data_IF_832080730462
#
_entry.id   IF_832080730462
#
_cell.length_a   1.000
_cell.length_b   1.000
_cell.length_c   1.000
_cell.angle_alpha   90.00
_cell.angle_beta   90.00
_cell.angle_gamma   90.00
#
_symmetry.space_group_name_H-M   'P 1'
#
loop_
_entity.id
_entity.type
_entity.pdbx_description
1 polymer ?
#
# COMPACT_ATOMS: atom_id res chain seq x y z
N UNK A 1 60.17 70.42 -28.92
CA UNK A 1 60.64 69.88 -27.23
C UNK A 1 59.37 69.01 -26.67
N UNK A 2 58.83 68.20 -26.93
CA UNK A 2 57.61 67.62 -26.76
C UNK A 2 57.68 66.53 -25.60
N UNK A 3 57.50 66.63 -24.25
CA UNK A 3 57.53 65.23 -23.67
C UNK A 3 55.81 64.56 -23.68
N UNK A 4 55.95 63.33 -24.35
CA UNK A 4 54.70 62.41 -24.36
C UNK A 4 54.67 61.34 -22.41
N UNK A 5 54.27 61.66 -22.01
CA UNK A 5 53.43 60.89 -21.11
C UNK A 5 52.85 59.89 -21.64
N UNK A 6 53.36 58.76 -20.84
CA UNK A 6 52.39 57.32 -21.09
C UNK A 6 51.81 57.19 -20.00
N UNK A 7 50.40 57.05 -19.62
CA UNK A 7 49.44 56.66 -18.84
C UNK A 7 49.36 54.72 -18.65
N UNK A 8 50.12 54.48 -17.87
CA UNK A 8 49.91 52.89 -17.58
C UNK A 8 48.66 52.76 -16.96
N UNK A 9 47.78 51.87 -18.27
CA UNK A 9 46.33 51.31 -17.37
C UNK A 9 47.21 49.89 -16.17
N UNK A 10 46.91 50.29 -15.33
CA UNK A 10 47.06 48.81 -14.71
C UNK A 10 45.41 48.13 -14.71
N UNK A 11 45.20 46.69 -15.10
CA UNK A 11 44.43 46.40 -14.77
C UNK A 11 44.52 45.32 -14.09
N UNK A 12 43.90 45.45 -12.98
CA UNK A 12 43.20 44.77 -11.69
C UNK A 12 42.60 43.74 -11.95
N UNK A 13 43.09 42.23 -12.27
CA UNK A 13 42.22 41.49 -12.28
C UNK A 13 41.47 40.94 -10.99
N UNK A 14 41.02 41.07 -10.67
CA UNK A 14 40.23 40.41 -9.54
C UNK A 14 39.78 38.79 -9.52
N UNK A 15 40.86 37.82 -9.43
CA UNK A 15 39.95 36.32 -9.57
C UNK A 15 39.45 36.19 -8.15
N UNK A 16 37.48 35.92 -8.38
CA UNK A 16 36.69 35.04 -7.65
C UNK A 16 37.23 33.63 -7.56
N UNK A 17 37.76 33.46 -6.67
CA UNK A 17 37.86 32.27 -5.91
C UNK A 17 36.31 31.79 -5.82
N UNK A 18 35.61 31.32 -6.64
CA UNK A 18 34.16 30.32 -5.92
C UNK A 18 34.93 29.40 -5.33
N UNK A 19 34.56 29.62 -3.98
CA UNK A 19 34.65 28.47 -2.96
C UNK A 19 33.49 27.01 -3.20
N UNK A 20 34.02 26.54 -4.04
CA UNK A 20 32.97 25.16 -4.46
C UNK A 20 33.02 25.04 -2.97
N UNK A 21 32.18 24.61 -2.19
CA UNK A 21 31.84 24.01 -0.86
C UNK A 21 30.92 22.84 -1.13
N UNK A 22 31.96 21.76 -0.88
CA UNK A 22 31.58 20.37 -1.31
C UNK A 22 30.19 20.26 0.02
N UNK A 23 29.20 20.51 -0.10
CA UNK A 23 28.49 19.79 0.49
C UNK A 23 28.88 18.53 0.80
N UNK A 24 29.18 17.79 1.72
CA UNK A 24 29.59 16.81 2.00
C UNK A 24 27.95 15.67 1.57
N UNK A 25 27.83 15.53 0.78
CA UNK A 25 26.32 14.72 0.65
C UNK A 25 26.73 13.37 2.08
N UNK A 26 26.01 13.75 2.97
CA UNK A 26 26.03 12.43 4.20
C UNK A 26 25.23 11.67 3.43
N UNK A 27 25.42 10.48 3.94
CA UNK A 27 25.87 9.30 3.48
C UNK A 27 24.25 9.05 3.57
N UNK A 28 23.27 9.10 2.49
CA UNK A 28 21.71 9.04 2.62
C UNK A 28 21.26 7.36 3.31
N UNK A 29 21.37 7.12 4.87
CA UNK A 29 21.24 6.33 5.16
C UNK A 29 20.48 5.49 4.14
N UNK A 30 20.63 4.07 3.74
CA UNK A 30 19.30 3.19 3.07
C UNK A 30 18.42 3.42 3.39
N UNK A 31 17.52 4.51 3.41
CA UNK A 31 16.20 4.65 4.16
C UNK A 31 15.17 3.26 3.60
N UNK A 32 15.05 2.06 4.55
CA UNK A 32 14.29 1.05 3.64
C UNK A 32 12.79 1.62 2.82
N UNK A 33 12.87 0.86 2.03
CA UNK A 33 11.85 1.40 1.17
C UNK A 33 10.51 0.86 1.62
N UNK A 34 9.40 2.16 1.73
CA UNK A 34 8.39 1.80 2.56
C UNK A 34 6.75 1.26 1.32
N UNK A 35 6.78 -0.05 1.68
CA UNK A 35 5.39 -0.75 0.60
C UNK A 35 4.10 0.11 1.00
N UNK A 36 3.43 0.28 -0.50
CA UNK A 36 2.73 0.75 -0.87
C UNK A 36 2.07 -0.02 -1.89
N UNK A 37 0.69 -0.05 -1.65
CA UNK A 37 -0.31 -0.74 -2.50
C UNK A 37 -1.40 0.20 -3.14
N UNK A 38 -1.88 -0.29 -4.53
CA UNK A 38 -2.72 0.20 -5.35
C UNK A 38 -3.42 -1.23 -5.47
N UNK A 39 -4.55 -1.02 -5.51
CA UNK A 39 -6.12 -2.50 -5.15
C UNK A 39 -6.90 -2.66 -6.53
N UNK A 40 -7.11 -3.61 -7.12
CA UNK A 40 -8.74 -4.03 -7.71
C UNK A 40 -9.01 -4.57 -6.74
N UNK A 41 -10.62 -4.82 -6.57
CA UNK A 41 -12.02 -6.08 -6.46
C UNK A 41 -11.69 -7.06 -7.43
N UNK A 42 -11.48 -8.06 -7.79
CA UNK A 42 -12.41 -8.92 -9.39
C UNK A 42 -13.54 -9.41 -9.04
N UNK A 43 -14.45 -8.84 -9.51
CA UNK A 43 -15.54 -9.64 -9.32
C UNK A 43 -15.98 -10.21 -10.19
N UNK A 44 -15.26 -11.13 -11.11
CA UNK A 44 -15.29 -12.31 -12.11
C UNK A 44 -16.37 -13.27 -12.21
N UNK A 45 -16.01 -13.55 -10.42
CA UNK A 45 -16.42 -15.40 -9.79
C UNK A 45 -17.88 -14.56 -8.82
N UNK A 46 -18.64 -13.81 -9.55
CA UNK A 46 -19.74 -14.03 -8.52
C UNK A 46 -20.74 -12.62 -9.33
N UNK A 47 -22.14 -12.66 -9.64
CA UNK A 47 -23.60 -12.59 -9.58
C UNK A 47 -23.43 -11.49 -8.45
N UNK A 48 -23.47 -10.17 -8.89
CA UNK A 48 -24.07 -9.09 -8.09
C UNK A 48 -23.51 -8.73 -6.66
N UNK A 49 -22.17 -9.27 -6.16
CA UNK A 49 -21.90 -8.20 -5.31
C UNK A 49 -21.96 -6.90 -5.41
N UNK A 50 -22.23 -6.43 -3.91
CA UNK A 50 -22.65 -4.89 -3.50
C UNK A 50 -21.11 -4.64 -3.13
N UNK A 51 -21.17 -4.02 -4.34
CA UNK A 51 -19.92 -2.59 -4.12
C UNK A 51 -18.08 -3.51 -4.61
N UNK A 52 -17.96 -3.05 -5.87
CA UNK A 52 -17.07 -3.57 -6.80
C UNK A 52 -16.08 -2.49 -6.19
N UNK A 53 -16.14 -1.75 -5.90
CA UNK A 53 -14.90 -0.56 -5.54
C UNK A 53 -14.81 -0.41 -3.78
N UNK A 54 -14.14 0.30 -3.68
CA UNK A 54 -13.68 0.63 -2.13
C UNK A 54 -14.50 1.79 -1.24
N UNK A 55 -14.55 2.32 -0.42
CA UNK A 55 -15.28 3.11 0.57
C UNK A 55 -14.21 3.77 0.97
N UNK A 56 -13.76 5.39 1.35
CA UNK A 56 -13.41 6.24 1.79
C UNK A 56 -13.20 5.70 3.43
N UNK A 57 -12.16 5.91 3.64
CA UNK A 57 -11.54 5.41 5.00
C UNK A 57 -11.87 3.98 5.12
N UNK A 58 -11.74 2.75 3.95
CA UNK A 58 -11.89 1.21 4.33
C UNK A 58 -10.07 1.11 4.70
N UNK A 59 -10.34 -0.21 5.45
CA UNK A 59 -9.33 -0.48 5.92
C UNK A 59 -8.94 -1.84 5.93
N UNK A 60 -8.06 -2.53 5.22
CA UNK A 60 -7.30 -4.11 4.74
C UNK A 60 -6.34 -4.04 6.26
N UNK A 61 -5.98 -5.46 6.59
CA UNK A 61 -5.00 -5.82 7.29
C UNK A 61 -3.93 -6.64 6.43
N UNK A 62 -2.70 -6.02 6.39
CA UNK A 62 -1.63 -6.53 5.81
C UNK A 62 -1.04 -7.68 6.21
N UNK A 63 -0.24 -8.65 6.35
CA UNK A 63 0.83 -9.11 6.37
C UNK A 63 1.89 -9.41 5.59
N UNK A 64 3.03 -9.44 6.03
CA UNK A 64 4.58 -9.79 5.10
C UNK A 64 5.39 -11.03 5.24
N UNK A 65 5.55 -12.02 4.21
CA UNK A 65 5.79 -12.94 4.74
C UNK A 65 7.42 -13.24 4.18
N UNK A 66 8.42 -13.58 4.70
CA UNK A 66 9.81 -13.75 4.02
C UNK A 66 9.41 -14.96 2.81
N UNK A 67 9.21 -14.73 1.94
CA UNK A 67 9.36 -15.78 0.28
C UNK A 67 9.75 -16.36 0.41
N UNK A 68 10.77 -17.45 1.32
CA UNK A 68 11.58 -18.55 1.10
C UNK A 68 11.50 -19.90 2.24
N UNK A 69 11.27 -19.01 3.08
CA UNK A 69 10.25 -19.83 4.20
C UNK A 69 9.14 -19.83 4.95
N UNK A 70 8.66 -18.57 4.29
CA UNK A 70 6.55 -18.37 4.85
C UNK A 70 6.56 -17.43 6.27
N UNK A 71 8.08 -17.19 7.15
CA UNK A 71 8.31 -16.24 8.52
C UNK A 71 7.01 -15.40 7.81
N UNK A 72 6.45 -15.04 9.21
CA UNK A 72 5.89 -13.85 9.08
C UNK A 72 6.67 -12.73 9.69
N UNK A 73 6.91 -11.71 8.79
CA UNK A 73 8.15 -10.56 9.16
C UNK A 73 7.27 -8.95 9.95
N UNK A 74 5.78 -9.23 9.28
CA UNK A 74 5.01 -8.35 9.75
C UNK A 74 3.66 -8.59 9.44
N UNK A 75 2.63 -8.64 11.10
CA UNK A 75 1.72 -9.23 11.20
C UNK A 75 0.65 -8.31 10.94
N UNK A 76 -0.62 -8.36 10.62
CA UNK A 76 -2.13 -7.60 10.84
C UNK A 76 -1.31 -5.95 10.80
N UNK A 77 -0.54 -5.23 9.79
CA UNK A 77 -0.50 -3.79 9.37
C UNK A 77 -1.63 -3.65 8.84
N UNK A 78 -2.13 -2.58 9.57
CA UNK A 78 -3.39 -1.44 8.77
C UNK A 78 -3.15 -0.71 7.92
N UNK A 79 -3.65 -0.60 6.69
CA UNK A 79 -3.43 -0.21 5.94
C UNK A 79 -5.24 0.97 5.06
N UNK A 80 -4.97 2.24 4.96
CA UNK A 80 -6.33 2.34 4.52
C UNK A 80 -6.21 3.40 3.38
N UNK A 81 -7.60 3.10 2.73
CA UNK A 81 -7.20 3.73 1.44
C UNK A 81 -8.18 5.09 1.95
N UNK A 82 -7.82 6.74 1.71
CA UNK A 82 -8.77 8.01 2.33
C UNK A 82 -9.78 8.37 1.69
N UNK A 83 -9.49 8.07 0.15
CA UNK A 83 -10.49 7.99 -0.85
C UNK A 83 -11.43 7.16 -1.14
N UNK A 84 -10.82 5.80 -0.84
CA UNK A 84 -12.08 4.81 -1.54
C UNK A 84 -11.44 4.73 -2.99
N UNK A 85 -10.35 4.83 -3.36
CA UNK A 85 -9.76 4.77 -4.49
C UNK A 85 -8.88 3.89 -4.54
N UNK A 86 -8.78 2.71 -3.81
CA UNK A 86 -7.93 1.70 -4.05
C UNK A 86 -6.65 1.76 -3.70
N UNK A 87 -6.01 3.36 -3.38
CA UNK A 87 -4.82 3.41 -3.02
C UNK A 87 -4.42 3.20 -1.72
N UNK A 88 -3.82 2.33 -0.94
CA UNK A 88 -3.93 2.09 0.47
C UNK A 88 -2.35 2.27 1.03
N UNK A 89 -2.29 3.16 2.02
CA UNK A 89 -0.89 3.72 2.88
C UNK A 89 -1.40 3.09 4.51
N UNK A 90 -0.16 2.81 4.65
CA UNK A 90 -0.07 2.17 6.51
C UNK A 90 -1.15 3.82 7.61
N UNK A 91 -1.50 2.71 8.12
CA UNK A 91 -1.89 4.03 9.52
C UNK A 91 -0.89 4.62 10.34
N UNK A 92 -1.16 5.25 11.05
CA UNK A 92 0.07 5.97 11.60
C UNK A 92 0.29 4.93 12.57
N UNK A 93 1.70 4.39 12.45
CA UNK A 93 2.64 3.18 13.08
C UNK A 93 2.61 1.88 12.63
N UNK A 94 1.90 1.82 11.16
CA UNK A 94 1.79 0.56 10.73
C UNK A 94 2.36 0.32 9.46
N UNK A 95 2.86 1.30 8.95
CA UNK A 95 3.74 1.33 7.66
C UNK A 95 4.86 0.13 8.14
N UNK A 96 4.76 -0.57 6.82
CA UNK A 96 5.22 -1.67 6.25
C UNK A 96 6.63 -1.53 5.54
N UNK A 97 8.22 -1.96 5.63
CA UNK A 97 9.54 -1.61 5.18
C UNK A 97 10.01 -2.93 4.91
N UNK A 98 10.46 -2.98 3.35
CA UNK A 98 10.84 -3.68 2.91
C UNK A 98 12.32 -4.40 3.49
N UNK A 99 13.12 -5.44 3.50
CA UNK A 99 14.17 -6.17 4.80
C UNK A 99 15.23 -5.02 3.75
N UNK A 100 16.22 -4.75 4.24
CA UNK A 100 17.20 -4.22 4.13
C UNK A 100 18.33 -4.60 2.75
N UNK A 101 18.44 -6.32 3.50
CA UNK A 101 19.01 -7.02 2.92
C UNK A 101 18.69 -7.81 1.68
N UNK A 102 17.79 -7.09 1.31
CA UNK A 102 17.09 -7.31 -0.18
C UNK A 102 16.21 -8.80 -0.13
N UNK A 103 15.98 -9.23 0.95
CA UNK A 103 15.04 -10.46 1.17
C UNK A 103 13.68 -10.58 0.43
N UNK A 104 13.53 -11.37 -0.46
CA UNK A 104 12.36 -11.16 -1.24
C UNK A 104 11.09 -11.04 -0.29
N UNK A 105 9.87 -10.81 -0.52
CA UNK A 105 9.15 -10.81 0.78
C UNK A 105 7.53 -11.34 -0.26
N UNK A 106 6.35 -11.68 0.69
CA UNK A 106 5.39 -11.50 -0.14
C UNK A 106 4.39 -11.07 0.77
N UNK A 107 3.44 -10.57 0.46
CA UNK A 107 1.98 -9.99 0.94
C UNK A 107 0.55 -10.96 0.92
N UNK A 108 0.01 -10.91 1.96
CA UNK A 108 -1.17 -10.75 2.40
C UNK A 108 -2.17 -10.28 2.89
N UNK A 109 -2.99 -9.85 1.86
CA UNK A 109 -4.14 -8.75 2.28
C UNK A 109 -5.88 -9.28 2.65
N UNK A 110 -6.48 -9.00 3.35
CA UNK A 110 -7.48 -9.16 3.81
C UNK A 110 -8.34 -7.69 4.33
N UNK A 111 -9.69 -8.11 3.62
CA UNK A 111 -10.49 -7.18 3.88
C UNK A 111 -12.07 -8.03 4.91
N UNK A 112 -12.87 -7.30 5.86
CA UNK A 112 -12.54 -5.44 6.59
C UNK A 112 -11.48 -5.90 7.74
N UNK A 113 -10.46 -5.23 7.79
CA UNK A 113 -9.55 -5.19 8.96
C UNK A 113 -9.96 -5.25 10.36
N UNK A 114 -9.11 -6.65 11.24
CA UNK A 114 -9.81 -6.69 12.72
C UNK A 114 -8.39 -7.06 13.27
N UNK A 115 -8.31 -5.72 14.08
CA UNK A 115 -7.11 -5.80 14.95
C UNK A 115 -6.19 -7.66 16.13
N UNK A 116 -7.73 -8.33 16.01
CA UNK A 116 -7.82 -9.79 16.41
C UNK A 116 -7.31 -10.67 15.91
N UNK A 117 -6.94 -10.23 14.74
CA UNK A 117 -6.43 -11.69 13.74
C UNK A 117 -5.15 -11.05 13.67
N UNK A 118 -4.62 -12.36 14.21
CA UNK A 118 -2.80 -12.47 14.71
C UNK A 118 -2.43 -13.71 13.20
N UNK A 119 -3.31 -14.37 12.82
CA UNK A 119 -3.17 -15.42 11.87
C UNK A 119 -3.31 -15.21 10.38
N UNK A 120 -2.49 -15.22 9.48
CA UNK A 120 -3.17 -14.50 8.34
C UNK A 120 -3.91 -16.25 7.27
N UNK A 121 -3.56 -17.02 7.63
CA UNK A 121 -4.37 -18.35 6.91
C UNK A 121 -5.95 -18.28 7.54
N UNK A 122 -6.15 -17.93 9.04
CA UNK A 122 -7.50 -18.17 9.85
C UNK A 122 -8.42 -16.64 10.21
N UNK A 123 -9.57 -16.46 9.16
CA UNK A 123 -10.32 -15.24 9.65
C UNK A 123 -11.57 -15.94 10.49
N UNK A 124 -11.73 -14.96 11.30
CA UNK A 124 -13.13 -15.43 12.21
C UNK A 124 -14.35 -14.06 11.83
N UNK A 125 -15.20 -14.99 11.38
CA UNK A 125 -16.24 -13.85 11.05
C UNK A 125 -17.66 -13.89 11.19
N UNK A 126 -18.33 -12.96 12.15
CA UNK A 126 -19.73 -12.94 12.41
C UNK A 126 -20.76 -12.76 11.42
N UNK A 127 -21.17 -13.10 10.95
CA UNK A 127 -22.69 -13.44 10.42
C UNK A 127 -24.05 -13.59 10.47
N UNK A 128 -24.01 -13.30 11.78
CA UNK A 128 -24.99 -13.13 12.76
C UNK A 128 -26.27 -11.93 12.03
N UNK A 129 -25.41 -10.83 12.09
CA UNK A 129 -26.16 -9.75 11.24
C UNK A 129 -25.64 -9.49 9.98
N UNK A 130 -26.83 -9.40 9.50
CA UNK A 130 -26.14 -8.91 7.97
C UNK A 130 -26.55 -7.63 7.42
N UNK A 131 -27.17 -7.00 8.08
CA UNK A 131 -27.85 -5.60 7.99
C UNK A 131 -26.73 -4.18 6.87
N UNK A 132 -25.74 -4.93 7.42
CA UNK A 132 -24.05 -3.97 6.53
C UNK A 132 -23.30 -5.08 6.01
N UNK A 133 -23.83 -5.66 4.91
CA UNK A 133 -23.01 -6.63 3.86
C UNK A 133 -21.69 -6.35 4.00
N UNK A 134 -21.30 -5.05 3.88
CA UNK A 134 -19.72 -4.43 3.92
C UNK A 134 -18.45 -5.23 4.85
N UNK A 135 -19.40 -4.85 6.45
CA UNK A 135 -19.09 -5.37 7.30
C UNK A 135 -19.09 -6.96 7.73
N UNK A 136 -19.23 -7.79 6.72
CA UNK A 136 -19.43 -9.31 6.18
C UNK A 136 -18.91 -9.58 5.25
N UNK A 137 -18.31 -9.01 4.44
CA UNK A 137 -18.03 -9.17 3.04
C UNK A 137 -16.17 -9.21 2.84
N UNK A 138 -15.95 -10.36 3.64
CA UNK A 138 -14.72 -11.02 3.80
C UNK A 138 -14.05 -11.44 2.61
N UNK A 139 -12.75 -10.53 2.15
CA UNK A 139 -12.14 -10.51 0.74
C UNK A 139 -10.61 -10.67 1.15
N UNK A 140 -10.08 -11.34 0.30
CA UNK A 140 -8.64 -11.63 0.12
C UNK A 140 -8.07 -11.72 -1.21
N UNK A 141 -6.68 -10.93 -0.68
CA UNK A 141 -5.54 -11.02 -2.04
C UNK A 141 -4.06 -11.30 -1.51
N UNK A 142 -3.75 -12.48 -2.15
CA UNK A 142 -2.69 -13.00 -1.98
C UNK A 142 -1.68 -13.12 -3.47
N UNK A 143 -1.65 -12.65 -4.36
CA UNK A 143 -1.27 -12.29 -5.75
C UNK A 143 0.20 -11.83 -5.47
N UNK A 144 0.70 -11.09 -4.36
CA UNK A 144 2.02 -10.52 -4.23
C UNK A 144 2.98 -11.11 -3.69
N UNK A 145 3.77 -11.82 -4.61
CA UNK A 145 4.92 -12.89 -4.08
C UNK A 145 6.26 -12.58 -4.99
N UNK A 146 7.11 -12.41 -3.78
CA UNK A 146 8.78 -12.83 -4.62
C UNK A 146 9.15 -11.13 -4.40
N UNK A 147 8.33 -10.40 -4.12
CA UNK A 147 8.13 -8.49 -4.03
C UNK A 147 9.59 -8.31 -3.16
N UNK A 148 10.33 -7.12 -4.12
CA UNK A 148 11.65 -6.74 -3.19
C UNK A 148 11.65 -5.05 -3.29
N UNK A 149 12.30 -4.33 -2.36
CA UNK A 149 12.57 -3.03 -2.26
C UNK A 149 12.91 -2.12 -3.71
N UNK A 150 12.80 -2.85 -4.46
CA UNK A 150 13.53 -2.34 -6.25
C UNK A 150 12.08 -2.46 -6.71
N UNK A 151 10.74 -2.95 -6.17
CA UNK A 151 9.29 -2.17 -6.65
C UNK A 151 8.91 -2.23 -5.76
N UNK A 152 8.75 -1.13 -4.79
CA UNK A 152 7.98 -1.14 -3.65
C UNK A 152 6.65 -1.32 -3.80
N UNK A 153 5.76 -0.35 -4.85
CA UNK A 153 4.94 -0.68 -4.80
C UNK A 153 3.61 -1.84 -5.53
N UNK A 154 2.82 -2.26 -4.71
CA UNK A 154 2.22 -3.60 -5.19
C UNK A 154 0.99 -3.75 -5.90
N UNK A 155 0.26 -3.87 -6.74
CA UNK A 155 -0.98 -4.14 -7.00
C UNK A 155 -1.63 -5.64 -6.24
N UNK A 156 -2.41 -5.02 -5.12
CA UNK A 156 -3.52 -6.06 -4.77
C UNK A 156 -4.67 -6.70 -5.52
N UNK A 157 -4.67 -7.64 -5.87
CA UNK A 157 -5.89 -8.43 -6.29
C UNK A 157 -6.78 -9.31 -5.57
N UNK A 158 -7.67 -8.17 -4.82
CA UNK A 158 -8.91 -8.83 -4.00
C UNK A 158 -9.87 -9.31 -4.64
N UNK A 159 -10.32 -10.88 -4.09
CA UNK A 159 -11.42 -11.87 -4.13
C UNK A 159 -12.40 -11.83 -2.91
N UNK A 160 -13.32 -11.76 -2.90
CA UNK A 160 -14.97 -12.27 -1.99
C UNK A 160 -14.38 -13.88 -1.87
N UNK A 161 -14.74 -14.15 -0.32
CA UNK A 161 -14.69 -15.29 -0.06
C UNK A 161 -16.15 -15.71 0.33
N UNK A 162 -16.79 -15.21 0.37
CA UNK A 162 -18.09 -15.53 1.07
C UNK A 162 -19.21 -15.52 -0.58
N UNK A 163 -20.24 -15.86 -0.41
CA UNK A 163 -21.16 -16.14 -1.69
C UNK A 163 -22.31 -15.18 -0.88
N UNK A 164 -23.13 -14.89 -1.40
CA UNK A 164 -24.47 -14.27 -1.07
C UNK A 164 -25.31 -14.93 -2.03
N UNK A 165 -26.32 -15.65 -1.11
CA UNK A 165 -27.89 -16.42 -1.36
C UNK A 165 -28.67 -15.66 -1.45
N UNK A 166 -29.73 -15.31 -2.15
CA UNK A 166 -30.85 -14.59 -2.23
C UNK A 166 -31.79 -15.51 -2.46
N UNK A 167 -33.03 -15.98 -2.12
CA UNK A 167 -33.78 -16.36 -1.68
C UNK A 167 -35.30 -15.69 -2.16
N UNK A 168 -35.97 -15.79 -3.46
CA UNK A 168 -37.42 -15.03 -3.59
C UNK A 168 -38.24 -16.35 -3.17
N UNK A 169 -39.44 -15.88 -2.24
CA UNK A 169 -40.01 -17.30 -2.14
C UNK A 169 -41.55 -16.59 -2.07
N UNK A 170 -42.47 -17.29 -2.89
CA UNK A 170 -43.59 -17.07 -3.11
C UNK A 170 -44.75 -18.21 -3.00
N UNK A 171 -45.92 -17.60 -2.22
CA UNK A 171 -46.66 -19.05 -1.93
C UNK A 171 -47.44 -19.41 -3.43
N UNK A 172 -47.57 -20.57 -3.61
CA UNK A 172 -48.00 -21.16 -4.83
C UNK A 172 -49.67 -20.55 -5.25
N UNK A 173 -50.16 -19.78 -4.22
CA UNK A 173 -51.82 -19.50 -4.52
C UNK A 173 -51.65 -17.48 -4.30
N UNK A 174 -50.61 -17.09 -4.57
CA UNK A 174 -50.24 -16.06 -5.04
C UNK A 174 -50.01 -14.69 -3.25
N UNK A 175 -50.70 -15.46 -2.07
CA UNK A 175 -50.50 -14.83 -0.97
C UNK A 175 -49.46 -14.00 -0.94
N UNK A 176 -49.08 -13.01 0.05
CA UNK A 176 -47.75 -12.96 1.02
C UNK A 176 -47.50 -13.97 2.19
N UNK A 177 -46.18 -14.14 1.94
CA UNK A 177 -46.10 -14.99 3.17
C UNK A 177 -45.22 -14.08 4.25
#
# INVERSE_FOLDING_TARGET
MTIKSAIGFLSLFIVLQACESKFAELPQGNQAAEATFTSVIDDRVMSRAVNASWEANDVIGLFMLDNANKKVLKANAAYVTARGDGNFVGKAGNAVYYPEDGTAVDFIAYYPYDEQVTDHTRYVLDVTDQSRQQDIDLMTAVNLTGRTATSPTGNLQFRHLLAKLVLNLSSADGSSL
#
